data_IF_747443351926
#
_entry.id   IF_747443351926
#
_cell.length_a   1.000
_cell.length_b   1.000
_cell.length_c   1.000
_cell.angle_alpha   90.00
_cell.angle_beta   90.00
_cell.angle_gamma   90.00
#
_symmetry.space_group_name_H-M   'P 1'
#
loop_
_entity.id
_entity.type
_entity.pdbx_description
1 polymer ?
#
# COMPACT_ATOMS: atom_id res chain seq x y z
N UNK A 1 39.70 -7.24 29.03
CA UNK A 1 38.80 -7.01 28.38
C UNK A 1 38.60 -7.92 26.99
N UNK A 2 38.60 -9.44 27.25
CA UNK A 2 37.79 -10.15 25.85
C UNK A 2 36.17 -9.81 25.49
N UNK A 3 35.61 -9.15 26.90
CA UNK A 3 34.27 -9.46 26.72
C UNK A 3 33.78 -8.04 25.40
N UNK A 4 34.63 -7.15 25.91
CA UNK A 4 34.40 -6.00 25.08
C UNK A 4 33.72 -6.15 23.52
N UNK A 5 34.46 -6.89 22.59
CA UNK A 5 34.26 -7.43 21.64
C UNK A 5 32.97 -7.86 21.53
N UNK A 6 32.86 -8.73 22.17
CA UNK A 6 31.72 -9.67 22.28
C UNK A 6 30.26 -9.50 21.79
N UNK A 7 29.54 -7.85 21.88
CA UNK A 7 28.69 -7.88 21.26
C UNK A 7 28.92 -6.97 19.50
N UNK A 8 29.96 -6.87 19.35
CA UNK A 8 30.06 -6.48 18.45
C UNK A 8 30.34 -7.76 17.00
N UNK A 9 30.38 -9.33 17.53
CA UNK A 9 30.62 -10.22 17.00
C UNK A 9 29.03 -10.29 16.80
N UNK A 10 28.64 -10.50 15.34
CA UNK A 10 27.42 -11.02 15.30
C UNK A 10 27.16 -12.37 15.08
N UNK A 11 25.83 -12.40 16.06
CA UNK A 11 25.89 -13.52 16.21
C UNK A 11 24.76 -14.62 15.00
N UNK A 12 25.07 -15.54 14.47
CA UNK A 12 24.16 -16.14 13.45
C UNK A 12 22.52 -15.98 13.64
N UNK A 13 21.82 -16.39 15.07
CA UNK A 13 20.79 -15.40 15.36
C UNK A 13 20.23 -14.21 14.93
N UNK A 14 21.48 -13.48 15.47
CA UNK A 14 21.20 -11.87 15.35
C UNK A 14 20.94 -11.64 13.33
N UNK A 15 21.96 -12.60 12.40
CA UNK A 15 22.04 -12.40 11.40
C UNK A 15 20.25 -12.49 10.59
N UNK A 16 20.20 -13.66 11.01
CA UNK A 16 19.09 -14.02 11.00
C UNK A 16 17.59 -13.91 10.98
N UNK A 17 17.95 -12.88 12.24
CA UNK A 17 16.44 -11.85 12.81
C UNK A 17 16.66 -10.78 12.26
N UNK A 18 18.04 -10.23 11.68
CA UNK A 18 17.72 -9.01 10.48
C UNK A 18 17.61 -9.47 9.25
N UNK A 19 17.45 -10.50 8.53
CA UNK A 19 16.80 -11.02 7.34
C UNK A 19 15.30 -11.37 7.42
N UNK A 20 15.00 -11.96 8.58
CA UNK A 20 13.66 -11.96 8.49
C UNK A 20 12.88 -10.48 8.80
N UNK A 21 13.34 -9.84 9.38
CA UNK A 21 13.06 -8.72 9.93
C UNK A 21 12.67 -8.08 8.75
N UNK A 22 13.37 -7.65 7.72
CA UNK A 22 13.52 -7.04 6.70
C UNK A 22 12.71 -7.80 5.28
N UNK A 23 12.19 -9.10 5.32
CA UNK A 23 11.76 -9.70 4.17
C UNK A 23 10.01 -9.40 5.02
N UNK A 24 9.75 -9.58 6.32
CA UNK A 24 8.63 -9.05 6.87
C UNK A 24 8.41 -7.92 6.28
N UNK A 25 9.16 -6.59 6.72
CA UNK A 25 9.06 -5.14 6.56
C UNK A 25 8.85 -5.41 5.07
N UNK A 26 9.77 -5.84 4.03
CA UNK A 26 9.17 -5.83 2.49
C UNK A 26 7.54 -6.48 2.49
N UNK A 27 7.28 -7.20 3.18
CA UNK A 27 5.92 -8.08 2.82
C UNK A 27 4.68 -6.93 3.64
N UNK A 28 4.81 -6.22 4.10
CA UNK A 28 4.37 -5.17 4.87
C UNK A 28 3.68 -3.94 3.76
N UNK A 29 5.23 -3.59 3.60
CA UNK A 29 5.07 -2.25 2.42
C UNK A 29 4.21 -2.88 1.53
N UNK A 30 4.39 -3.92 0.76
CA UNK A 30 3.58 -4.45 -0.71
C UNK A 30 2.41 -4.33 0.01
N UNK A 31 2.11 -5.15 1.24
CA UNK A 31 0.75 -5.37 1.64
C UNK A 31 0.17 -3.87 1.37
N UNK A 32 0.67 -2.58 2.11
CA UNK A 32 0.60 -1.61 2.19
C UNK A 32 -0.16 -0.73 0.77
N UNK A 33 0.80 -1.10 -0.36
CA UNK A 33 0.53 -0.99 -1.63
C UNK A 33 -0.40 -1.13 -1.97
N UNK A 34 -0.83 -2.38 -2.14
CA UNK A 34 -1.64 -3.18 -2.56
C UNK A 34 -3.00 -2.22 -2.27
N UNK A 35 -3.07 -1.97 -0.45
CA UNK A 35 -4.32 -1.54 -0.09
C UNK A 35 -4.70 0.09 -0.74
N UNK A 36 -3.67 0.71 -1.05
CA UNK A 36 -3.52 1.95 -1.85
C UNK A 36 -3.80 1.81 -3.31
N UNK A 37 -3.30 0.66 -3.71
CA UNK A 37 -3.92 0.16 -5.15
C UNK A 37 -5.04 0.63 -5.24
N UNK A 38 -5.58 -0.50 -4.70
CA UNK A 38 -7.05 -0.98 -4.39
C UNK A 38 -7.99 0.40 -3.76
N UNK A 39 -7.68 0.85 -3.01
CA UNK A 39 -8.50 1.76 -2.56
C UNK A 39 -8.14 3.23 -4.01
N UNK A 40 -7.24 3.43 -4.65
CA UNK A 40 -7.22 4.47 -5.58
C UNK A 40 -8.06 3.62 -6.75
N UNK A 41 -8.52 2.79 -7.17
CA UNK A 41 -8.69 1.84 -7.72
C UNK A 41 -10.44 2.02 -7.73
N UNK A 42 -11.15 2.09 -6.57
CA UNK A 42 -12.08 2.39 -6.09
C UNK A 42 -12.48 3.34 -5.97
N UNK A 43 -11.88 4.46 -5.78
CA UNK A 43 -12.11 5.99 -6.23
C UNK A 43 -12.27 6.26 -7.40
N UNK A 44 -11.27 6.00 -8.00
CA UNK A 44 -11.46 6.12 -9.52
C UNK A 44 -13.10 5.32 -10.11
N UNK A 45 -12.58 4.35 -10.20
CA UNK A 45 -14.12 3.87 -10.02
C UNK A 45 -15.94 4.15 -10.00
N UNK A 46 -15.64 4.84 -8.24
CA UNK A 46 -16.90 5.75 -7.78
C UNK A 46 -17.16 7.11 -8.59
N UNK A 47 -15.48 7.09 -9.16
CA UNK A 47 -15.75 8.90 -9.52
C UNK A 47 -16.41 8.74 -11.07
N UNK A 48 -15.67 8.07 -11.89
CA UNK A 48 -16.66 7.72 -13.06
C UNK A 48 -17.90 7.53 -13.31
N UNK A 49 -18.34 6.54 -11.87
CA UNK A 49 -20.00 6.25 -11.81
C UNK A 49 -20.36 8.06 -11.80
N UNK A 50 -20.02 8.87 -11.00
CA UNK A 50 -20.51 9.85 -10.42
C UNK A 50 -20.54 10.96 -11.64
N UNK A 51 -19.43 10.89 -12.68
CA UNK A 51 -19.52 11.35 -13.79
C UNK A 51 -20.25 11.25 -14.66
N UNK A 52 -20.77 9.79 -14.62
CA UNK A 52 -21.83 9.65 -15.63
C UNK A 52 -22.99 9.67 -15.18
N UNK A 53 -23.47 9.55 -14.56
CA UNK A 53 -24.39 10.11 -13.32
C UNK A 53 -24.93 11.52 -14.38
N UNK A 54 -23.94 12.39 -13.45
CA UNK A 54 -24.35 13.80 -13.85
C UNK A 54 -24.49 14.40 -15.37
N UNK A 55 -23.74 13.08 -16.19
CA UNK A 55 -23.40 13.65 -17.80
C UNK A 55 -25.11 13.05 -18.14
N UNK A 56 -25.68 11.45 -17.59
CA UNK A 56 -26.60 11.32 -17.85
C UNK A 56 -28.04 12.62 -17.17
N UNK A 57 -28.06 13.03 -15.94
CA UNK A 57 -28.53 13.49 -15.96
C UNK A 57 -28.92 15.37 -16.48
N UNK A 58 -27.17 15.65 -17.01
CA UNK A 58 -27.42 16.73 -17.80
C UNK A 58 -28.10 16.65 -18.94
N UNK A 59 -28.08 15.05 -19.46
CA UNK A 59 -28.70 14.60 -21.10
C UNK A 59 -30.29 14.68 -20.54
N UNK A 60 -30.92 14.88 -19.57
CA UNK A 60 -32.24 14.01 -19.24
C UNK A 60 -32.53 15.49 -19.38
N UNK A 61 -32.03 16.70 -18.67
CA UNK A 61 -32.67 17.89 -18.58
C UNK A 61 -32.32 18.70 -19.90
N UNK A 62 -31.55 18.81 -20.58
CA UNK A 62 -31.17 19.42 -21.60
C UNK A 62 -32.19 18.36 -22.91
N UNK A 63 -32.48 17.44 -22.88
CA UNK A 63 -33.86 16.64 -23.90
C UNK A 63 -35.53 17.42 -23.46
N UNK A 64 -35.19 17.91 -22.01
CA UNK A 64 -36.77 18.83 -21.61
C UNK A 64 -36.85 20.17 -22.24
N UNK A 65 -35.83 20.63 -22.09
CA UNK A 65 -35.62 22.13 -22.75
C UNK A 65 -35.84 22.02 -24.30
#
# INVERSE_FOLDING_TARGET
GGGGSAPLTLKPGSSSGNILYHDRNNRDVERLMQAVAENQLAFRTASDLIRRQNDLLRSAIAQRV
#
